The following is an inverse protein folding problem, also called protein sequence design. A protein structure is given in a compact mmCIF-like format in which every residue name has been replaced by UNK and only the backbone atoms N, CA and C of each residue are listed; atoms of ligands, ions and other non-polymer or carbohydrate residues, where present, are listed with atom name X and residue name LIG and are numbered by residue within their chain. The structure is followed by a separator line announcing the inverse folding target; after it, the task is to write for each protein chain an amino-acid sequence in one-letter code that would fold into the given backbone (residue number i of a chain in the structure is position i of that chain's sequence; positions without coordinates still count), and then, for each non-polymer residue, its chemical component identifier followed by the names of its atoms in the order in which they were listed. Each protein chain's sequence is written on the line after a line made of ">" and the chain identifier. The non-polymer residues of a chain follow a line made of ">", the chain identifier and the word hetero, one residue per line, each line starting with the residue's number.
data_IF_921847372110
#
_entry.id   IF_921847372110
#
_cell.length_a   1.000
_cell.length_b   1.000
_cell.length_c   1.000
_cell.angle_alpha   90.00
_cell.angle_beta   90.00
_cell.angle_gamma   90.00
#
_symmetry.space_group_name_H-M   'P 1'
#
loop_
_entity.id
_entity.type
_entity.pdbx_description
1 polymer ?
#
# COMPACT_ATOMS: atom_id res chain seq x y z
N UNK A 1 12.27 24.15 -8.64
CA UNK A 1 12.08 23.26 -7.30
C UNK A 1 11.51 22.42 -8.07
N UNK A 2 12.33 21.40 -8.21
CA UNK A 2 12.03 19.99 -8.70
C UNK A 2 11.01 19.52 -7.96
N UNK A 3 9.50 18.67 -7.59
CA UNK A 3 8.95 18.40 -6.79
C UNK A 3 9.53 16.78 -7.23
N UNK A 4 10.11 15.80 -5.57
CA UNK A 4 10.43 14.92 -5.29
C UNK A 4 9.25 14.46 -5.14
N UNK A 5 9.30 12.76 -5.42
CA UNK A 5 8.03 12.02 -5.16
C UNK A 5 7.63 11.73 -4.10
N UNK A 6 6.21 11.83 -3.61
CA UNK A 6 5.98 11.41 -2.86
C UNK A 6 5.87 10.31 -1.93
N UNK A 7 5.51 10.36 -0.72
CA UNK A 7 5.23 8.93 0.30
C UNK A 7 5.54 7.70 -0.55
N UNK A 8 6.34 6.86 -0.64
CA UNK A 8 6.39 5.53 -0.79
C UNK A 8 6.65 4.43 0.37
N UNK A 9 6.17 3.31 0.15
CA UNK A 9 6.55 2.11 1.08
C UNK A 9 6.82 0.54 0.50
N UNK A 10 7.50 0.12 1.00
CA UNK A 10 7.49 -1.21 1.04
C UNK A 10 7.65 -2.52 2.41
N UNK A 11 6.57 -2.87 3.14
CA UNK A 11 6.04 -2.68 4.54
C UNK A 11 7.30 -3.98 4.76
N UNK A 12 7.11 -4.94 4.52
CA UNK A 12 8.56 -5.73 4.75
C UNK A 12 10.04 -5.53 4.01
N UNK A 13 10.74 -4.89 5.08
CA UNK A 13 12.10 -4.41 4.03
C UNK A 13 12.79 -5.50 4.01
N UNK A 14 13.95 -5.62 3.00
CA UNK A 14 14.60 -6.67 2.51
C UNK A 14 15.52 -6.95 3.24
N UNK A 15 16.13 -6.13 4.31
CA UNK A 15 16.72 -7.04 5.60
C UNK A 15 15.94 -8.34 6.56
N UNK A 16 14.20 -7.95 6.36
CA UNK A 16 14.13 -8.77 7.88
C UNK A 16 13.33 -9.87 6.34
N UNK A 17 13.46 -9.92 5.07
CA UNK A 17 13.44 -11.24 3.85
C UNK A 17 14.34 -11.56 3.71
N UNK A 18 15.73 -10.79 4.13
CA UNK A 18 17.16 -11.65 3.78
C UNK A 18 17.00 -12.47 4.92
N UNK A 19 16.59 -12.07 6.48
CA UNK A 19 16.81 -12.99 8.00
C UNK A 19 16.18 -14.17 7.56
N UNK A 20 14.64 -13.91 7.15
CA UNK A 20 13.73 -14.76 6.77
C UNK A 20 14.32 -15.67 5.60
N UNK A 21 15.03 -15.86 4.61
CA UNK A 21 15.61 -16.32 3.94
C UNK A 21 16.94 -17.28 4.68
N UNK A 22 17.30 -16.73 5.64
CA UNK A 22 18.44 -17.27 6.26
C UNK A 22 17.98 -18.56 7.16
N UNK A 23 16.61 -18.32 7.95
CA UNK A 23 15.92 -18.95 9.11
C UNK A 23 15.54 -20.55 8.70
N UNK A 24 15.34 -20.64 7.20
CA UNK A 24 14.71 -22.04 6.65
C UNK A 24 13.76 -22.19 6.96
N UNK A 25 12.92 -21.00 7.55
CA UNK A 25 11.32 -21.05 7.83
C UNK A 25 10.38 -20.86 6.20
N UNK A 26 11.19 -20.27 5.29
CA UNK A 26 10.48 -19.63 3.85
C UNK A 26 10.91 -20.50 2.88
N UNK A 27 10.17 -20.87 1.99
CA UNK A 27 10.65 -21.00 0.24
C UNK A 27 11.41 -19.91 0.24
N UNK A 28 12.88 -20.51 -0.18
CA UNK A 28 13.91 -19.42 -0.92
C UNK A 28 13.73 -19.27 -1.65
N UNK A 29 13.49 -19.73 -3.29
CA UNK A 29 12.58 -18.93 -4.29
C UNK A 29 11.86 -18.13 -4.35
N UNK A 30 10.60 -18.12 -3.40
CA UNK A 30 9.83 -17.11 -3.58
C UNK A 30 10.83 -15.98 -2.67
N UNK A 31 11.24 -16.01 -1.63
CA UNK A 31 11.68 -14.96 -0.57
C UNK A 31 12.86 -14.47 -2.06
N UNK A 32 13.34 -15.14 -2.40
CA UNK A 32 14.92 -14.26 -3.34
C UNK A 32 14.24 -13.71 -4.37
N UNK A 33 13.02 -14.48 -5.01
CA UNK A 33 12.04 -13.33 -5.63
C UNK A 33 11.55 -11.70 -5.64
N UNK A 34 10.88 -11.81 -4.18
CA UNK A 34 10.42 -10.83 -3.74
C UNK A 34 11.61 -9.73 -3.14
N UNK A 35 12.64 -10.68 -2.68
CA UNK A 35 13.77 -9.36 -2.73
C UNK A 35 14.14 -8.79 -4.04
N UNK A 36 14.50 -9.41 -4.72
CA UNK A 36 14.68 -8.91 -6.25
C UNK A 36 13.30 -8.17 -6.96
N UNK A 37 12.40 -7.98 -6.61
CA UNK A 37 11.01 -7.32 -6.99
C UNK A 37 11.17 -5.71 -5.75
N UNK A 38 11.74 -6.38 -5.22
CA UNK A 38 11.29 -4.87 -3.83
C UNK A 38 12.20 -4.05 -4.38
N UNK A 39 14.05 -4.63 -4.77
CA UNK A 39 15.04 -3.33 -5.16
C UNK A 39 14.59 -3.32 -6.92
N UNK A 40 13.85 -3.36 -7.61
CA UNK A 40 13.65 -3.36 -8.62
C UNK A 40 12.73 -1.64 -8.62
N UNK A 41 11.49 -2.15 -7.67
CA UNK A 41 10.51 -1.49 -7.12
C UNK A 41 11.39 0.02 -6.83
N UNK A 42 12.33 -0.28 -5.77
CA UNK A 42 12.97 1.47 -4.77
C UNK A 42 13.76 1.80 -6.22
N UNK A 43 14.76 0.54 -7.01
CA UNK A 43 15.44 1.89 -7.99
C UNK A 43 14.32 2.56 -8.88
N UNK A 44 13.42 1.99 -9.35
CA UNK A 44 12.17 2.38 -10.25
C UNK A 44 11.55 3.96 -9.28
N UNK A 45 11.30 3.57 -8.19
CA UNK A 45 11.16 5.13 -7.47
C UNK A 45 12.38 6.11 -7.38
N UNK A 46 13.60 5.70 -6.73
CA UNK A 46 14.23 6.41 -7.19
C UNK A 46 14.54 7.31 -8.51
N UNK A 47 14.60 6.60 -9.69
CA UNK A 47 14.23 7.30 -10.87
C UNK A 47 13.10 8.30 -11.31
N UNK A 48 12.15 8.37 -10.46
CA UNK A 48 10.70 8.67 -10.47
C UNK A 48 10.55 10.33 -10.37
N UNK A 49 10.37 10.87 -11.05
CA UNK A 49 10.20 12.40 -10.71
C UNK A 49 8.71 12.95 -10.99
N UNK A 50 7.78 12.80 -9.37
CA UNK A 50 6.56 12.61 -9.44
C UNK A 50 5.58 13.62 -10.39
N UNK A 51 4.72 13.42 -10.97
CA UNK A 51 3.24 14.29 -11.23
C UNK A 51 2.42 14.05 -10.57
N UNK A 52 1.78 14.92 -10.02
CA UNK A 52 0.60 14.77 -9.44
C UNK A 52 -0.37 14.60 -10.67
N UNK A 53 -1.48 13.62 -10.25
CA UNK A 53 -2.63 13.62 -11.28
C UNK A 53 -3.37 14.52 -11.25
N UNK A 54 -3.75 15.39 -12.26
CA UNK A 54 -4.64 16.68 -12.14
C UNK A 54 -5.77 16.20 -11.75
N UNK A 55 -6.12 16.80 -10.11
CA UNK A 55 -7.01 16.66 -9.42
C UNK A 55 -8.25 17.29 -10.12
N UNK A 56 -9.40 16.37 -10.68
CA UNK A 56 -10.99 16.69 -11.04
C UNK A 56 -11.87 16.91 -9.84
N UNK A 57 -12.62 17.79 -9.93
CA UNK A 57 -13.31 18.84 -8.79
C UNK A 57 -14.09 17.03 -8.50
N UNK A 58 -14.89 16.62 -7.46
CA UNK A 58 -15.56 15.57 -6.56
C UNK A 58 -16.64 15.34 -7.09
N UNK A 59 -16.92 13.76 -7.39
CA UNK A 59 -18.06 12.79 -7.46
C UNK A 59 -17.46 11.54 -6.89
N UNK A 60 -18.20 11.32 -5.82
CA UNK A 60 -18.38 10.07 -5.10
C UNK A 60 -17.11 9.75 -4.47
N UNK A 61 -17.01 8.89 -2.81
CA UNK A 61 -15.73 8.02 -3.01
C UNK A 61 -15.44 7.12 -4.20
N UNK A 62 -14.23 6.76 -4.34
CA UNK A 62 -14.17 5.81 -5.68
C UNK A 62 -12.97 4.84 -4.85
N UNK A 63 -13.11 3.82 -4.50
CA UNK A 63 -12.45 2.60 -4.17
C UNK A 63 -12.63 1.63 -5.43
N UNK A 64 -11.20 1.42 -5.74
CA UNK A 64 -11.54 0.56 -6.89
C UNK A 64 -10.28 -0.76 -6.30
N UNK A 65 -10.91 -1.96 -6.55
CA UNK A 65 -9.95 -3.07 -6.03
C UNK A 65 -10.06 -4.34 -8.04
N UNK A 66 -8.94 -4.26 -7.47
CA UNK A 66 -8.04 -4.81 -8.94
C UNK A 66 -7.46 -6.58 -8.30
N UNK A 67 -7.41 -7.16 -9.37
CA UNK A 67 -6.59 -8.69 -9.03
C UNK A 67 -6.20 -9.11 -10.36
N UNK A 68 -5.13 -9.82 -9.87
CA UNK A 68 -4.03 -10.92 -10.81
C UNK A 68 -4.60 -11.74 -12.21
N UNK A 69 -5.92 -11.63 -12.30
CA UNK A 69 -6.65 -12.52 -13.10
C UNK A 69 -5.84 -12.94 -14.40
N UNK A 70 -5.48 -12.29 -15.00
CA UNK A 70 -4.73 -11.78 -16.14
C UNK A 70 -3.31 -12.39 -16.43
N UNK A 71 -2.55 -12.87 -15.11
CA UNK A 71 -1.45 -13.57 -14.76
C UNK A 71 -0.33 -12.10 -15.60
N UNK A 72 -0.70 -11.26 -15.81
CA UNK A 72 0.24 -10.23 -16.08
C UNK A 72 0.71 -9.01 -14.98
N UNK A 73 1.95 -9.46 -14.30
CA UNK A 73 2.40 -7.92 -13.72
C UNK A 73 2.20 -6.47 -13.58
N UNK A 74 1.16 -6.04 -15.12
CA UNK A 74 0.94 -4.97 -15.05
C UNK A 74 -0.09 -4.33 -14.53
N UNK A 75 -0.24 -3.24 -13.42
CA UNK A 75 -0.85 -2.56 -12.68
C UNK A 75 -1.50 -1.45 -13.57
N UNK A 76 -2.92 -1.65 -12.53
CA UNK A 76 -3.57 -2.13 -11.65
C UNK A 76 -4.36 -3.36 -11.34
N UNK A 77 -4.28 -3.97 -12.77
CA UNK A 77 -4.77 -5.13 -12.87
C UNK A 77 -6.31 -5.22 -13.28
N UNK A 78 -6.77 -6.60 -13.51
CA UNK A 78 -8.63 -6.26 -13.53
C UNK A 78 -9.69 -5.34 -12.87
N UNK A 79 -10.13 -4.80 -12.58
CA UNK A 79 -11.25 -4.09 -12.02
C UNK A 79 -11.86 -5.44 -10.94
N UNK A 80 -12.07 -5.77 -9.64
CA UNK A 80 -12.71 -6.53 -9.76
C UNK A 80 -14.14 -6.33 -8.61
N UNK A 81 -13.79 -5.23 -7.97
CA UNK A 81 -15.12 -4.24 -7.41
C UNK A 81 -14.90 -3.16 -7.11
N UNK A 82 -15.41 -2.25 -7.31
CA UNK A 82 -16.19 -0.80 -7.12
C UNK A 82 -16.60 -0.57 -6.04
N UNK A 83 -16.36 1.19 -5.93
CA UNK A 83 -17.07 1.41 -4.73
C UNK A 83 -18.67 0.95 -4.14
N UNK A 84 -19.59 0.60 -5.40
CA UNK A 84 -20.68 0.04 -4.52
C UNK A 84 -20.46 -1.27 -4.00
N UNK A 85 -19.35 -2.25 -4.74
CA UNK A 85 -19.42 -3.43 -3.89
C UNK A 85 -18.54 -3.31 -2.72
N UNK A 86 -17.78 -2.25 -2.47
CA UNK A 86 -17.22 -2.50 -1.42
C UNK A 86 -17.48 -2.31 0.21
N UNK A 87 -19.27 -1.96 0.24
CA UNK A 87 -19.64 -2.32 1.44
C UNK A 87 -19.61 -3.15 2.26
N UNK A 88 -18.94 -4.00 2.13
CA UNK A 88 -19.37 -5.42 2.91
C UNK A 88 -17.57 -5.81 3.35
N UNK A 89 -17.05 -5.95 2.78
CA UNK A 89 -15.43 -6.40 3.21
C UNK A 89 -14.58 -4.77 3.65
N UNK A 90 -14.04 -4.60 4.80
CA UNK A 90 -12.74 -3.65 5.24
C UNK A 90 -13.19 -2.14 5.19
N UNK A 91 -15.12 -2.45 4.89
CA UNK A 91 -15.44 -0.52 5.09
C UNK A 91 -14.81 0.28 6.34
N UNK A 92 -15.01 -0.34 7.31
CA UNK A 92 -14.20 0.09 8.48
C UNK A 92 -13.13 0.45 8.39
N UNK A 93 -12.15 0.06 7.56
CA UNK A 93 -10.75 0.31 6.95
C UNK A 93 -10.79 1.92 6.56
N UNK A 94 -11.49 2.05 5.38
CA UNK A 94 -11.43 3.13 4.68
C UNK A 94 -12.22 3.96 5.17
N UNK A 95 -12.72 3.77 6.57
CA UNK A 95 -14.03 5.11 7.11
C UNK A 95 -13.35 5.44 7.59
N UNK A 96 -12.72 4.73 8.70
CA UNK A 96 -11.76 5.52 9.78
C UNK A 96 -11.83 6.70 9.87
N UNK A 97 -10.83 7.19 8.71
CA UNK A 97 -10.48 9.19 9.05
C UNK A 97 -11.16 9.56 9.15
N UNK A 98 -12.46 9.17 7.92
CA UNK A 98 -13.56 9.82 8.19
C UNK A 98 -14.22 9.92 9.46
N UNK A 99 -14.81 9.12 10.04
CA UNK A 99 -15.21 8.30 11.24
C UNK A 99 -14.61 9.23 12.10
N UNK A 100 -13.57 9.53 12.51
CA UNK A 100 -13.10 9.61 13.96
C UNK A 100 -12.42 10.84 13.48
N UNK A 101 -11.96 11.15 12.14
CA UNK A 101 -11.11 12.45 12.10
C UNK A 101 -11.85 13.44 11.25
N UNK A 102 -13.10 13.22 10.39
CA UNK A 102 -13.83 14.16 9.03
C UNK A 102 -12.63 14.44 8.41
N UNK A 103 -12.12 13.38 7.79
CA UNK A 103 -10.83 13.55 7.02
C UNK A 103 -11.23 11.99 6.22
N UNK A 104 -11.69 12.89 4.74
CA UNK A 104 -11.77 11.76 3.68
C UNK A 104 -11.18 10.94 3.01
N UNK A 105 -10.72 9.60 2.81
CA UNK A 105 -9.70 8.64 1.82
C UNK A 105 -8.34 9.42 2.02
N UNK A 106 -7.76 9.95 1.67
CA UNK A 106 -6.44 10.40 0.79
C UNK A 106 -6.07 11.81 1.36
N UNK A 107 -7.15 13.09 1.43
CA UNK A 107 -6.78 13.83 0.99
C UNK A 107 -8.15 14.66 1.61
N UNK A 108 -8.48 14.31 2.41
CA UNK A 108 -9.57 14.79 3.18
C UNK A 108 -11.13 15.19 2.23
N UNK A 109 -11.09 15.25 1.15
CA UNK A 109 -12.10 15.56 -0.27
C UNK A 109 -12.82 14.50 -0.64
N UNK A 110 -12.08 13.14 -0.42
CA UNK A 110 -12.63 12.19 -1.09
C UNK A 110 -12.10 11.47 -2.74
N UNK A 111 -10.92 11.93 -2.59
CA UNK A 111 -10.25 11.14 -3.99
C UNK A 111 -10.42 9.46 -3.95
N UNK A 112 -10.18 8.97 -5.29
CA UNK A 112 -10.16 7.80 -5.27
C UNK A 112 -8.60 7.86 -4.99
N UNK A 113 -9.33 6.06 -4.39
CA UNK A 113 -8.00 5.01 -3.24
C UNK A 113 -8.21 3.85 -4.60
N UNK A 114 -7.34 3.27 -5.12
CA UNK A 114 -7.14 2.37 -6.12
C UNK A 114 -6.42 1.40 -5.18
N UNK A 115 -6.55 -0.20 -5.26
CA UNK A 115 -6.31 -1.05 -4.27
C UNK A 115 -5.93 -2.22 -5.05
N UNK A 116 -5.22 -2.83 -5.38
CA UNK A 116 -4.48 -4.16 -6.16
C UNK A 116 -4.18 -5.15 -5.24
N UNK A 117 -5.70 -6.26 -4.39
CA UNK A 117 -5.47 -7.58 -3.99
C UNK A 117 -4.78 -8.26 -5.09
N UNK A 118 -4.15 -9.07 -4.64
CA UNK A 118 -3.13 -10.60 -4.89
C UNK A 118 -2.50 -10.32 -5.99
N UNK A 119 -1.29 -9.48 -5.76
CA UNK A 119 -0.51 -9.13 -7.27
C UNK A 119 -0.50 -10.32 -7.63
N UNK A 120 -0.28 -9.74 -9.45
CA UNK A 120 -0.61 -10.57 -10.49
C UNK A 120 0.65 -11.36 -10.44
N UNK A 121 0.57 -12.89 -11.72
CA UNK A 121 1.14 -13.54 -11.57
C UNK A 121 2.70 -14.47 -10.78
N UNK A 122 3.01 -14.05 -9.68
CA UNK A 122 3.56 -14.46 -9.11
C UNK A 122 3.37 -14.22 -7.61
N UNK A 123 3.70 -15.46 -6.38
CA UNK A 123 3.35 -14.95 -4.81
C UNK A 123 4.34 -13.73 -4.60
N UNK A 124 3.20 -12.94 -3.96
CA UNK A 124 3.88 -11.78 -3.28
C UNK A 124 3.81 -11.46 -1.54
N UNK A 125 4.67 -11.94 -0.95
CA UNK A 125 5.39 -11.84 0.33
C UNK A 125 5.18 -10.42 0.69
N UNK A 126 4.57 -9.37 0.49
CA UNK A 126 5.14 -8.11 0.39
C UNK A 126 3.32 -7.03 0.41
N UNK A 127 3.07 -6.25 1.35
CA UNK A 127 2.71 -4.85 0.90
C UNK A 127 3.27 -3.53 0.50
N UNK A 128 2.25 -2.57 0.06
CA UNK A 128 3.40 -1.72 -0.45
C UNK A 128 2.38 -0.34 -1.35
N UNK A 129 2.63 0.91 -0.86
CA UNK A 129 2.04 2.32 -1.14
C UNK A 129 3.04 2.57 -2.28
N UNK A 130 2.35 2.44 -3.68
CA UNK A 130 3.53 2.88 -4.99
C UNK A 130 3.40 4.51 -5.40
N UNK A 131 2.68 5.20 -4.49
CA UNK A 131 2.81 6.90 -4.68
C UNK A 131 1.39 7.38 -5.31
N UNK A 132 0.84 6.35 -6.09
CA UNK A 132 -1.09 6.61 -6.46
C UNK A 132 -1.88 5.03 -6.05
N UNK A 133 -1.50 3.92 -5.58
CA UNK A 133 -2.04 3.14 -5.69
C UNK A 133 -2.08 2.13 -4.50
N UNK A 134 -2.68 1.22 -3.73
CA UNK A 134 -1.76 0.31 -2.55
C UNK A 134 -2.29 -0.75 -2.98
N UNK A 135 -0.90 -1.60 -2.98
CA UNK A 135 -0.65 -3.41 -3.91
C UNK A 135 -0.64 -4.32 -2.49
N UNK A 136 -1.37 -5.38 -2.48
CA UNK A 136 -1.33 -5.90 -1.58
C UNK A 136 -0.97 -7.44 -1.99
N UNK A 137 -0.52 -8.06 -1.75
CA UNK A 137 0.54 -9.69 -2.23
C UNK A 137 -0.70 -10.59 -1.01
N UNK A 138 -0.78 -11.55 -1.81
CA UNK A 138 -1.45 -13.02 -1.31
C UNK A 138 -0.56 -13.67 -0.23
N UNK A 139 0.36 -13.44 -0.19
CA UNK A 139 1.69 -13.68 1.24
C UNK A 139 2.11 -15.31 0.44
N UNK A 140 2.67 -16.10 1.15
CA UNK A 140 2.95 -17.50 1.28
C UNK A 140 2.54 -18.24 2.36
N UNK A 141 1.83 -19.56 2.26
CA UNK A 141 0.85 -20.25 2.93
C UNK A 141 1.74 -20.70 4.36
N UNK A 142 3.24 -20.42 4.30
CA UNK A 142 4.52 -21.00 5.04
C UNK A 142 4.29 -20.07 6.16
N UNK A 143 4.94 -18.32 5.96
CA UNK A 143 5.66 -17.35 6.69
C UNK A 143 4.57 -15.83 6.59
N UNK A 144 3.83 -15.57 5.53
CA UNK A 144 3.30 -14.42 5.71
C UNK A 144 1.77 -15.00 5.23
N UNK A 145 0.78 -14.29 6.13
CA UNK A 145 -0.63 -14.59 5.26
C UNK A 145 -0.79 -13.90 4.41
N UNK A 146 -1.69 -13.93 3.91
CA UNK A 146 -2.27 -12.62 2.96
C UNK A 146 -2.22 -11.58 3.72
N UNK A 147 -2.35 -10.20 3.25
CA UNK A 147 -2.18 -8.68 3.25
C UNK A 147 -3.85 -8.36 3.38
N UNK A 148 -4.87 -8.73 2.85
CA UNK A 148 -5.83 -8.47 2.75
C UNK A 148 -6.86 -8.73 3.87
N UNK A 149 -6.36 -9.53 5.08
CA UNK A 149 -7.32 -9.56 6.25
C UNK A 149 -6.39 -8.99 7.24
N UNK A 150 -4.97 -8.45 7.04
CA UNK A 150 -4.55 -7.57 7.72
C UNK A 150 -4.60 -6.13 7.29
N UNK A 151 -5.98 -5.56 8.45
CA UNK A 151 -6.65 -4.09 8.20
C UNK A 151 -6.15 -3.11 9.08
N UNK A 152 -5.09 -3.34 10.19
CA UNK A 152 -3.55 -2.90 10.34
C UNK A 152 -2.83 -2.04 9.76
N UNK A 153 -2.32 -3.35 8.77
CA UNK A 153 -1.25 -3.04 7.23
C UNK A 153 -2.63 -2.70 6.48
N UNK A 154 -3.52 -2.52 5.94
CA UNK A 154 -4.13 -1.53 5.06
C UNK A 154 -4.15 -0.20 5.10
N UNK A 155 -4.30 0.26 6.58
CA UNK A 155 -4.66 1.47 7.24
C UNK A 155 -3.04 2.05 7.03
N UNK A 156 -2.01 1.24 7.45
CA UNK A 156 -0.84 1.83 7.42
C UNK A 156 -0.30 2.06 5.98
N UNK A 157 -0.63 1.16 5.15
CA UNK A 157 -0.45 1.80 3.02
C UNK A 157 -1.47 3.14 2.99
N UNK A 158 -2.02 3.29 3.36
CA UNK A 158 -3.37 4.08 3.48
C UNK A 158 -2.99 5.58 3.66
N UNK A 159 -2.11 5.66 5.02
CA UNK A 159 -1.72 6.51 5.63
C UNK A 159 -0.33 7.17 4.90
N UNK A 160 0.64 6.46 4.33
CA UNK A 160 1.59 6.92 2.95
C UNK A 160 0.53 7.82 1.96
N UNK A 161 -0.45 6.96 1.44
CA UNK A 161 -1.51 7.97 0.88
C UNK A 161 -1.83 9.35 1.26
N UNK A 162 -1.95 9.14 2.56
CA UNK A 162 -2.54 10.81 3.40
C UNK A 162 -1.07 11.32 3.45
N UNK A 163 0.35 10.91 3.92
CA UNK A 163 1.14 11.83 3.98
C UNK A 163 1.58 11.92 2.45
N UNK A 164 1.16 11.65 1.31
CA UNK A 164 1.46 11.92 0.30
C UNK A 164 0.67 13.65 -0.34
N UNK A 165 -0.07 13.18 0.29
CA UNK A 165 -1.52 14.68 -0.17
C UNK A 165 -1.22 15.68 1.00
N UNK A 166 -1.07 15.52 2.09
CA UNK A 166 -0.56 16.12 3.23
C UNK A 166 0.91 16.86 3.63
N UNK A 167 1.87 15.99 4.45
CA UNK A 167 3.01 16.54 4.93
C UNK A 167 4.00 16.38 3.71
N UNK A 168 3.77 15.95 2.70
CA UNK A 168 4.60 15.16 1.87
C UNK A 168 5.74 15.09 2.66
N UNK A 169 6.17 14.28 3.62
CA UNK A 169 7.38 13.89 4.16
C UNK A 169 8.67 13.27 3.21
N UNK A 170 9.79 12.93 2.57
CA UNK A 170 9.78 12.93 2.08
C UNK A 170 10.38 11.24 2.13
N UNK A 171 10.23 9.72 1.64
CA UNK A 171 10.67 8.28 2.06
C UNK A 171 12.42 8.11 2.16
N UNK A 172 12.96 8.99 2.81
CA UNK A 172 14.67 9.09 3.47
C UNK A 172 14.72 10.00 4.45
N UNK A 173 16.00 9.15 5.30
CA UNK A 173 16.33 9.88 6.81
C UNK A 173 15.30 9.58 7.92
N UNK A 174 15.58 10.75 8.32
CA UNK A 174 14.61 11.24 8.98
C UNK A 174 13.13 11.21 8.85
N UNK A 175 12.75 12.27 7.87
CA UNK A 175 11.23 12.12 6.95
C UNK A 175 10.42 10.78 6.90
N UNK A 176 11.59 10.15 6.47
CA UNK A 176 11.24 8.77 6.41
C UNK A 176 11.03 7.88 7.29
N UNK A 177 11.51 8.01 8.08
CA UNK A 177 11.46 7.25 9.89
C UNK A 177 10.13 7.85 10.31
N UNK A 178 9.78 9.04 9.96
CA UNK A 178 8.65 9.91 10.43
C UNK A 178 7.37 9.30 9.97
N UNK A 179 7.54 8.96 8.50
CA UNK A 179 6.49 8.89 7.87
C UNK A 179 6.23 7.20 8.45
N UNK A 180 6.92 5.88 8.48
CA UNK A 180 6.70 4.97 8.91
C UNK A 180 6.34 4.83 10.17
N UNK A 181 6.54 5.66 10.76
CA UNK A 181 5.67 5.97 12.19
C UNK A 181 4.40 6.21 12.18
N UNK A 182 3.87 6.90 11.37
CA UNK A 182 2.81 7.74 11.21
C UNK A 182 1.82 6.51 11.16
N UNK A 183 2.38 5.63 9.88
CA UNK A 183 1.64 4.56 9.26
C UNK A 183 1.41 3.68 10.73
N UNK A 184 2.61 3.23 11.31
CA UNK A 184 2.52 2.37 12.10
C UNK A 184 1.49 2.77 13.36
N UNK A 185 1.39 4.27 13.75
CA UNK A 185 0.78 4.99 14.61
C UNK A 185 -0.61 4.64 14.46
N UNK A 186 -0.76 5.04 12.92
CA UNK A 186 -2.33 5.41 12.70
C UNK A 186 -2.93 3.96 12.25
N UNK A 187 -1.85 3.06 11.97
CA UNK A 187 -2.62 1.17 11.84
C UNK A 187 -2.98 0.96 13.54
N UNK A 188 -1.89 0.95 14.56
CA UNK A 188 -2.94 0.85 15.60
C UNK A 188 -3.55 1.12 16.39
N UNK A 189 -3.82 2.63 15.78
CA UNK A 189 -4.98 3.50 16.84
C UNK A 189 -5.93 2.66 16.32
N UNK A 190 -6.56 2.41 14.76
CA UNK A 190 -7.58 1.35 13.62
C UNK A 190 -7.75 0.17 14.65
N UNK A 191 -6.68 -0.56 14.91
CA UNK A 191 -6.60 -1.37 16.05
C UNK A 191 -7.43 -1.39 17.20
N UNK A 192 -7.24 -0.16 17.88
CA UNK A 192 -7.86 0.41 19.28
C UNK A 192 -9.44 1.15 19.24
N UNK A 193 -9.84 1.42 17.70
CA UNK A 193 -10.86 1.86 17.55
C UNK A 193 -12.18 0.56 17.30
N UNK A 194 -11.25 -0.37 16.63
CA UNK A 194 -12.31 -1.58 16.41
C UNK A 194 -12.18 -2.59 17.44
#
# INVERSE_FOLDING_TARGET
>A
MEELPGSWCLLIPEASLRALASSQQADLDTINSNIKEGQKLEEAQAQKVSVPPKLQCARKLKRLIYDSATGTEDLPGVLRLSEDDYMTQNQQVYNFFNDVFQFKLLDGTGTELQVTMDYPGKTCVNAYWTGTQMVLGSGSDETVSNFHEAEDVLVHEMVHGIIAHTSRLKSCDQPGALAEHLADLFGITYRQYT
#
